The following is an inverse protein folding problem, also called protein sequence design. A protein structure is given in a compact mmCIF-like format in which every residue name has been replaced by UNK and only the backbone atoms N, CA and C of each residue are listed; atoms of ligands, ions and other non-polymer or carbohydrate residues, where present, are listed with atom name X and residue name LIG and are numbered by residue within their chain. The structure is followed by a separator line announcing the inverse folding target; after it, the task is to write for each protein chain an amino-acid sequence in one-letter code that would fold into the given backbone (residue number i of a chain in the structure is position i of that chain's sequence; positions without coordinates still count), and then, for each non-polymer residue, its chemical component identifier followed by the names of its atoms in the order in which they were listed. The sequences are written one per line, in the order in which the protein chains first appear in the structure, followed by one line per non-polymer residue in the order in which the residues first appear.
data_IF_462042407348
#
_entry.id   IF_462042407348
#
_cell.length_a   1.000
_cell.length_b   1.000
_cell.length_c   1.000
_cell.angle_alpha   90.00
_cell.angle_beta   90.00
_cell.angle_gamma   90.00
#
_symmetry.space_group_name_H-M   'P 1'
#
loop_
_entity.id
_entity.type
_entity.pdbx_description
1 polymer ?
#
# COMPACT_ATOMS: atom_id res chain seq x y z
N UNK A 1 -27.60 4.40 -23.97
CA UNK A 1 -26.80 5.38 -22.71
C UNK A 1 -26.57 4.88 -21.81
N UNK A 2 -25.27 4.38 -21.74
CA UNK A 2 -24.55 4.21 -20.38
C UNK A 2 -25.19 4.87 -19.67
N UNK A 3 -24.84 4.14 -17.82
CA UNK A 3 -25.19 5.08 -16.93
C UNK A 3 -24.19 5.57 -16.33
N UNK A 4 -24.55 6.79 -16.24
CA UNK A 4 -23.23 7.68 -15.44
C UNK A 4 -22.86 7.02 -14.06
N UNK A 5 -23.58 6.29 -13.54
CA UNK A 5 -23.39 5.94 -12.08
C UNK A 5 -22.65 4.52 -12.23
N UNK A 6 -22.95 3.89 -12.80
CA UNK A 6 -21.88 2.90 -13.35
C UNK A 6 -20.87 2.63 -13.91
N UNK A 7 -20.41 4.03 -14.49
CA UNK A 7 -19.16 4.26 -15.06
C UNK A 7 -18.59 4.85 -14.37
N UNK A 8 -19.20 5.85 -13.01
CA UNK A 8 -18.56 6.45 -12.00
C UNK A 8 -17.33 5.21 -10.87
N UNK A 9 -18.90 4.03 -10.65
CA UNK A 9 -18.23 3.34 -9.72
C UNK A 9 -17.30 2.17 -10.23
N UNK A 10 -17.36 2.30 -11.40
CA UNK A 10 -16.30 1.26 -12.17
C UNK A 10 -14.81 2.13 -12.32
N UNK A 11 -14.77 3.51 -12.82
CA UNK A 11 -13.62 4.04 -12.17
C UNK A 11 -12.92 4.12 -11.17
N UNK A 12 -13.73 4.56 -9.89
CA UNK A 12 -13.69 4.45 -8.94
C UNK A 12 -12.86 2.80 -8.24
N UNK A 13 -13.81 1.96 -9.07
CA UNK A 13 -12.93 0.20 -8.57
C UNK A 13 -11.66 0.02 -9.15
N UNK A 14 -11.38 0.85 -10.57
CA UNK A 14 -9.38 0.52 -11.27
C UNK A 14 -8.99 1.47 -10.52
N UNK A 15 -9.17 3.06 -9.64
CA UNK A 15 -8.48 3.27 -9.16
C UNK A 15 -8.31 3.02 -7.98
N UNK A 16 -9.34 2.11 -7.05
CA UNK A 16 -8.66 1.78 -5.42
C UNK A 16 -7.83 0.18 -6.11
N UNK A 17 -8.25 -0.61 -7.14
CA UNK A 17 -7.22 -1.30 -6.99
C UNK A 17 -5.95 -1.20 -7.78
N UNK A 18 -5.51 -0.32 -8.31
CA UNK A 18 -4.66 0.23 -8.61
C UNK A 18 -3.69 0.58 -7.67
N UNK A 19 -3.90 0.91 -7.08
CA UNK A 19 -3.73 1.89 -5.32
C UNK A 19 -3.08 0.62 -4.62
N UNK A 20 -3.97 -0.33 -5.01
CA UNK A 20 -3.74 -1.97 -4.16
C UNK A 20 -2.32 -2.84 -4.80
N UNK A 21 -2.77 -2.48 -5.99
CA UNK A 21 -1.42 -3.22 -6.66
C UNK A 21 -0.18 -2.58 -6.17
N UNK A 22 -0.16 -1.09 -6.50
CA UNK A 22 0.93 -0.31 -6.00
C UNK A 22 1.57 -0.62 -4.90
N UNK A 23 0.72 -0.87 -3.52
CA UNK A 23 0.47 -1.20 -2.43
C UNK A 23 1.47 -2.22 -1.76
N UNK A 24 1.29 -3.43 -2.27
CA UNK A 24 1.64 -5.12 -2.50
C UNK A 24 3.25 -5.03 -3.05
N UNK A 25 3.24 -4.28 -4.36
CA UNK A 25 4.36 -3.86 -4.72
C UNK A 25 5.40 -3.19 -3.67
N UNK A 26 5.32 -2.52 -3.33
CA UNK A 26 6.06 -1.76 -1.93
C UNK A 26 5.87 -2.65 -1.00
N UNK A 27 5.13 -3.31 -0.20
CA UNK A 27 5.31 -4.08 0.60
C UNK A 27 6.71 -5.37 -0.03
N UNK A 28 6.57 -5.73 -1.03
CA UNK A 28 7.49 -6.69 -1.42
C UNK A 28 9.23 -6.03 -1.50
N UNK A 29 8.87 -4.61 -1.64
CA UNK A 29 10.22 -4.11 -1.57
C UNK A 29 10.33 -3.42 -0.56
N UNK A 30 9.57 -3.94 0.95
CA UNK A 30 9.99 -3.62 2.14
C UNK A 30 11.16 -4.54 2.69
N UNK A 31 11.73 -4.54 3.82
CA UNK A 31 12.75 -5.42 4.53
C UNK A 31 12.29 -6.18 5.98
N UNK A 32 10.98 -5.99 5.75
CA UNK A 32 10.11 -6.80 6.70
C UNK A 32 9.96 -7.97 6.47
N UNK A 33 9.85 -9.02 7.58
CA UNK A 33 9.48 -10.48 7.59
C UNK A 33 8.60 -10.85 6.48
N UNK A 34 8.97 -11.78 5.83
CA UNK A 34 7.74 -12.20 4.81
C UNK A 34 6.03 -12.39 5.61
N UNK A 35 6.04 -12.93 6.32
CA UNK A 35 4.69 -12.79 7.38
C UNK A 35 3.92 -11.60 7.72
N UNK A 36 5.00 -10.98 7.90
CA UNK A 36 4.17 -9.03 8.02
C UNK A 36 3.61 -8.61 6.55
N UNK A 37 4.14 -9.15 5.33
CA UNK A 37 4.02 -8.60 3.98
C UNK A 37 2.90 -9.30 3.77
N UNK A 38 2.94 -10.86 3.60
CA UNK A 38 1.92 -11.68 3.64
C UNK A 38 0.07 -11.00 4.05
N UNK A 39 0.39 -10.86 5.12
CA UNK A 39 -0.61 -10.39 5.95
C UNK A 39 -1.38 -9.29 5.73
N UNK A 40 -0.51 -8.29 5.27
CA UNK A 40 -0.38 -7.30 5.05
C UNK A 40 -1.18 -6.83 3.31
N UNK A 41 -0.93 -7.82 2.24
CA UNK A 41 -1.14 -7.54 1.58
C UNK A 41 -2.69 -8.73 0.95
N UNK A 42 -2.60 -9.11 2.20
CA UNK A 42 -4.01 -10.07 2.23
C UNK A 42 -5.37 -9.14 2.85
N UNK A 43 -5.04 -8.23 3.93
CA UNK A 43 -5.65 -7.38 4.19
C UNK A 43 -6.37 -6.55 3.06
N UNK A 44 -5.24 -5.58 2.48
CA UNK A 44 -5.62 -4.97 1.35
C UNK A 44 -6.06 -5.33 0.29
N UNK A 45 -6.30 -6.75 0.16
CA UNK A 45 -6.73 -7.44 -1.24
C UNK A 45 -7.91 -7.85 -1.00
N UNK A 46 -8.37 -7.97 0.40
CA UNK A 46 -9.92 -8.63 1.00
C UNK A 46 -10.28 -7.36 0.89
N UNK A 47 -9.73 -6.19 1.74
CA UNK A 47 -10.63 -5.26 2.30
C UNK A 47 -9.63 -4.09 1.21
N UNK A 48 -10.12 -3.68 0.05
CA UNK A 48 -9.55 -2.88 -0.92
C UNK A 48 -9.58 -1.51 -0.02
N UNK A 49 -10.64 -0.88 0.27
CA UNK A 49 -10.75 0.73 1.13
C UNK A 49 -10.16 0.34 2.05
N UNK A 50 -10.77 -0.75 2.97
CA UNK A 50 -10.53 -0.65 4.79
C UNK A 50 -9.00 -0.84 4.98
N UNK A 51 -7.90 -1.86 3.89
CA UNK A 51 -7.14 -2.39 4.11
C UNK A 51 -5.84 -0.97 3.69
N UNK A 52 -6.46 -0.44 2.82
CA UNK A 52 -5.48 1.24 2.43
C UNK A 52 -5.78 2.36 3.65
N UNK A 53 -6.68 2.03 3.99
CA UNK A 53 -7.07 3.16 5.36
C UNK A 53 -6.05 2.73 6.52
N UNK A 54 -6.75 1.21 6.98
CA UNK A 54 -5.33 0.79 8.21
C UNK A 54 -3.79 0.94 7.70
N UNK A 55 -3.51 0.16 6.15
CA UNK A 55 -2.35 0.67 5.68
C UNK A 55 -1.46 2.31 5.93
N UNK A 56 -2.33 2.79 5.65
CA UNK A 56 -2.17 4.38 6.02
C UNK A 56 -1.97 4.62 7.23
N UNK A 57 -2.28 4.22 8.20
CA UNK A 57 -1.93 4.56 9.67
C UNK A 57 -0.67 3.58 10.18
N UNK A 58 -0.47 2.73 10.01
CA UNK A 58 0.23 1.50 10.26
C UNK A 58 0.87 0.57 9.64
N UNK A 59 0.91 0.41 8.32
CA UNK A 59 1.63 -0.18 7.45
C UNK A 59 3.04 -0.34 7.48
N UNK A 60 3.38 -1.07 7.00
CA UNK A 60 4.97 -1.00 6.93
C UNK A 60 5.76 -0.20 5.78
N UNK A 61 5.98 1.26 6.27
CA UNK A 61 6.90 1.79 5.41
C UNK A 61 8.32 1.72 6.00
N UNK A 62 8.89 1.84 4.74
CA UNK A 62 10.64 1.57 4.63
C UNK A 62 11.29 2.80 5.18
N UNK A 63 11.69 3.05 6.29
CA UNK A 63 12.20 4.07 7.11
C UNK A 63 13.36 4.09 6.63
N UNK A 64 14.18 5.13 6.02
CA UNK A 64 15.41 5.57 5.70
C UNK A 64 16.69 4.72 7.03
N UNK A 65 17.22 3.76 6.56
CA UNK A 65 18.12 3.71 7.38
C UNK A 65 19.38 5.18 7.77
N UNK A 66 19.21 5.60 9.08
CA UNK A 66 19.62 6.61 9.32
C UNK A 66 21.08 6.77 8.98
N UNK A 67 22.32 7.98 8.67
CA UNK A 67 23.20 7.37 8.31
C UNK A 67 24.14 7.13 9.29
N UNK A 68 24.91 5.91 9.03
CA UNK A 68 25.88 5.49 10.20
C UNK A 68 27.25 6.48 10.31
N UNK A 69 27.53 7.44 9.70
CA UNK A 69 28.56 8.36 9.34
C UNK A 69 28.49 9.16 9.97
N UNK A 70 29.51 9.33 10.82
CA UNK A 70 29.95 10.43 11.94
C UNK A 70 30.24 11.65 10.82
N UNK A 71 30.89 11.36 10.18
CA UNK A 71 30.54 12.87 8.99
C UNK A 71 29.68 13.10 8.03
N UNK A 72 28.58 12.56 7.85
CA UNK A 72 27.44 12.86 7.34
C UNK A 72 26.30 13.55 8.92
N UNK A 73 26.63 13.93 9.90
CA UNK A 73 26.35 14.33 11.35
C UNK A 73 26.80 16.00 11.50
N UNK A 74 27.69 16.61 10.33
CA UNK A 74 27.55 17.63 10.55
C UNK A 74 27.49 18.24 9.22
#
# INVERSE_FOLDING_TARGET
MGDPSLLFWLGAFVVIAFVDLVTIINLWRSEKRFNTRLMWALIILLLPVIGLIIWGFIGPRGMPKPPTSPEQSK
#
